data_IF_236476602992
#
_entry.id   IF_236476602992
#
_cell.length_a   1.000
_cell.length_b   1.000
_cell.length_c   1.000
_cell.angle_alpha   90.00
_cell.angle_beta   90.00
_cell.angle_gamma   90.00
#
_symmetry.space_group_name_H-M   'P 1'
#
loop_
_entity.id
_entity.type
_entity.pdbx_description
1 polymer ?
#
# COMPACT_ATOMS: atom_id res chain seq x y z
N UNK A 1 -7.72 2.48 79.03
CA UNK A 1 -6.38 2.12 78.90
C UNK A 1 -6.34 1.11 77.07
N UNK A 2 -6.50 2.30 76.08
CA UNK A 2 -6.19 2.01 74.82
C UNK A 2 -5.10 1.85 74.31
N UNK A 3 -4.10 0.76 73.50
CA UNK A 3 -3.13 0.18 73.03
C UNK A 3 -3.09 0.59 71.63
N UNK A 4 -1.55 1.44 71.35
CA UNK A 4 -1.68 2.10 69.64
C UNK A 4 -1.34 0.39 68.61
N UNK A 5 -2.25 0.84 67.87
CA UNK A 5 -2.34 -0.17 66.82
C UNK A 5 -0.79 0.35 66.15
N UNK A 6 0.11 -0.51 65.86
CA UNK A 6 1.40 -0.47 65.19
C UNK A 6 1.14 -0.11 63.53
N UNK A 7 0.89 0.76 63.44
CA UNK A 7 0.77 1.25 61.82
C UNK A 7 1.83 0.32 60.72
N UNK A 8 1.70 -1.16 60.37
CA UNK A 8 2.82 -1.56 59.78
C UNK A 8 1.94 -0.87 58.28
N UNK A 9 3.09 0.20 57.74
CA UNK A 9 2.85 0.90 56.45
C UNK A 9 3.47 -0.37 55.41
N UNK A 10 2.25 -1.25 55.14
CA UNK A 10 2.87 -2.52 53.80
C UNK A 10 3.20 -1.76 52.55
N UNK A 11 4.73 -1.53 52.73
CA UNK A 11 5.12 -1.11 50.81
C UNK A 11 4.89 -2.67 50.49
N UNK A 12 3.72 -2.06 48.91
CA UNK A 12 2.77 -3.37 48.18
C UNK A 12 4.36 -3.45 47.44
N UNK A 13 4.75 -4.30 47.43
CA UNK A 13 5.75 -5.28 47.04
C UNK A 13 5.43 -4.96 45.40
N UNK A 14 6.10 -4.31 44.64
CA UNK A 14 5.73 -4.54 43.11
C UNK A 14 6.29 -5.85 42.97
N UNK A 15 4.87 -6.50 41.94
CA UNK A 15 5.33 -7.73 41.18
C UNK A 15 6.38 -7.55 40.58
N UNK A 16 7.75 -8.29 39.90
CA UNK A 16 9.07 -8.20 38.75
C UNK A 16 7.67 -8.50 37.65
N UNK A 17 8.23 -7.36 36.71
CA UNK A 17 7.78 -7.72 35.59
C UNK A 17 8.36 -9.28 34.37
N UNK A 18 7.34 -10.00 34.13
CA UNK A 18 8.56 -11.02 33.53
C UNK A 18 9.00 -10.98 32.32
N UNK A 19 10.05 -10.75 32.01
CA UNK A 19 10.67 -10.56 30.46
C UNK A 19 10.84 -11.62 29.84
N UNK A 20 10.09 -11.49 28.87
CA UNK A 20 10.29 -12.30 27.46
C UNK A 20 11.48 -12.22 26.36
N UNK A 21 12.12 -13.10 26.32
CA UNK A 21 13.25 -12.93 24.88
C UNK A 21 12.14 -13.33 23.71
N UNK A 22 12.32 -12.46 22.47
CA UNK A 22 11.54 -12.72 21.29
C UNK A 22 12.57 -12.34 20.36
N UNK A 23 12.59 -13.09 19.04
CA UNK A 23 13.11 -13.20 18.50
C UNK A 23 12.37 -12.50 17.23
N UNK A 24 12.96 -10.95 17.35
CA UNK A 24 12.25 -10.41 16.16
C UNK A 24 13.07 -10.06 14.97
N UNK A 25 12.37 -9.98 13.64
CA UNK A 25 13.43 -9.55 12.60
C UNK A 25 14.06 -8.38 12.61
N UNK A 26 15.50 -8.35 12.92
CA UNK A 26 16.51 -7.34 12.78
C UNK A 26 16.45 -6.28 11.40
N UNK A 27 15.77 -7.05 10.23
CA UNK A 27 15.47 -6.22 8.98
C UNK A 27 14.02 -5.39 8.94
N UNK A 28 14.19 -3.84 8.88
CA UNK A 28 12.96 -3.20 8.83
C UNK A 28 12.90 -2.51 7.45
N UNK A 29 11.62 -2.73 6.38
CA UNK A 29 10.91 -2.15 5.40
C UNK A 29 10.23 -0.80 5.66
N UNK A 30 10.53 -0.05 5.02
CA UNK A 30 10.40 1.69 5.21
C UNK A 30 10.50 1.70 3.70
N UNK A 31 9.49 2.84 3.40
CA UNK A 31 9.35 3.59 2.44
C UNK A 31 10.47 4.64 2.39
N UNK A 32 11.66 4.37 1.37
CA UNK A 32 12.22 5.81 0.87
C UNK A 32 11.26 7.26 0.46
N UNK A 33 12.20 8.28 1.37
CA UNK A 33 11.29 9.79 1.84
C UNK A 33 11.31 9.74 0.53
N UNK A 34 10.63 10.72 0.38
CA UNK A 34 10.06 11.34 -1.13
C UNK A 34 10.30 13.11 -1.17
N UNK A 35 11.21 13.58 -2.32
CA UNK A 35 11.37 15.32 -1.51
C UNK A 35 10.05 15.88 -1.87
N UNK A 36 10.04 16.70 -1.29
CA UNK A 36 8.58 17.87 -1.65
C UNK A 36 8.45 18.22 -3.30
N UNK A 37 9.21 18.65 -3.45
CA UNK A 37 9.33 19.48 -5.14
C UNK A 37 8.52 18.20 -6.18
N UNK A 38 9.99 17.06 -6.18
CA UNK A 38 9.08 15.56 -6.49
C UNK A 38 7.85 15.08 -6.65
N UNK A 39 7.24 15.07 -4.93
CA UNK A 39 5.64 15.27 -4.19
C UNK A 39 5.08 15.91 -5.00
N UNK A 40 4.92 17.36 -5.72
CA UNK A 40 4.34 18.36 -6.10
C UNK A 40 4.23 18.07 -7.55
N UNK A 41 5.25 17.78 -8.54
CA UNK A 41 5.68 17.12 -9.55
C UNK A 41 4.25 15.77 -9.94
N UNK A 42 4.88 14.86 -9.24
CA UNK A 42 4.07 13.61 -9.12
C UNK A 42 2.27 14.14 -9.13
N UNK A 43 2.09 14.70 -8.24
CA UNK A 43 0.43 15.04 -8.01
C UNK A 43 -0.16 15.54 -8.87
N UNK A 44 0.41 16.46 -9.27
CA UNK A 44 -0.08 17.80 -10.71
C UNK A 44 0.43 17.02 -12.05
N UNK A 45 1.16 16.05 -12.53
CA UNK A 45 1.24 15.44 -13.57
C UNK A 45 -0.06 14.22 -13.23
N UNK A 46 0.10 13.27 -12.04
CA UNK A 46 -1.47 12.75 -12.11
C UNK A 46 -2.90 13.20 -12.47
N UNK A 47 -3.32 14.44 -11.63
CA UNK A 47 -4.24 15.54 -11.60
C UNK A 47 -4.64 16.21 -13.08
N UNK A 48 -3.77 16.43 -13.85
CA UNK A 48 -3.95 16.89 -15.30
C UNK A 48 -3.82 15.60 -16.19
N UNK A 49 -3.34 14.81 -16.01
CA UNK A 49 -3.69 13.47 -17.07
C UNK A 49 -4.83 12.77 -16.41
N UNK A 50 -5.37 12.41 -15.37
CA UNK A 50 -6.63 11.96 -15.20
C UNK A 50 -8.03 13.08 -15.34
N UNK A 51 -7.97 14.22 -15.11
CA UNK A 51 -8.33 15.16 -15.73
C UNK A 51 -8.90 15.27 -17.16
N UNK A 52 -7.74 14.80 -17.73
CA UNK A 52 -8.03 14.86 -19.48
C UNK A 52 -8.66 13.55 -19.90
N UNK A 53 -8.30 12.77 -19.15
CA UNK A 53 -8.98 11.32 -19.53
C UNK A 53 -10.19 11.11 -19.22
N UNK A 54 -10.89 11.78 -17.94
CA UNK A 54 -12.02 11.85 -17.38
C UNK A 54 -12.70 10.40 -16.88
N UNK A 55 -11.57 9.36 -16.17
CA UNK A 55 -11.69 8.39 -15.71
C UNK A 55 -12.91 8.69 -14.07
N UNK A 56 -13.50 8.98 -14.00
CA UNK A 56 -14.58 8.50 -12.83
C UNK A 56 -15.73 7.47 -12.66
N UNK A 57 -15.55 6.75 -11.58
CA UNK A 57 -16.84 5.79 -10.99
C UNK A 57 -17.92 6.32 -10.80
N UNK A 58 -18.69 6.01 -11.89
CA UNK A 58 -20.13 6.70 -11.43
C UNK A 58 -20.75 5.99 -10.70
N UNK A 59 -21.48 6.61 -9.32
CA UNK A 59 -21.90 5.88 -8.31
C UNK A 59 -23.42 5.75 -8.94
N UNK A 60 -23.91 4.32 -9.37
CA UNK A 60 -25.44 4.05 -9.29
C UNK A 60 -25.96 4.94 -8.35
N UNK A 61 -27.22 5.70 -8.36
CA UNK A 61 -28.29 6.23 -7.23
C UNK A 61 -28.85 5.00 -7.06
N UNK A 62 -28.81 4.63 -5.99
CA UNK A 62 -30.10 3.69 -5.96
C UNK A 62 -30.98 3.60 -6.13
N UNK A 63 -31.62 3.20 -6.92
CA UNK A 63 -33.02 3.50 -7.09
C UNK A 63 -34.19 3.76 -5.61
N UNK A 64 -34.56 4.77 -5.39
CA UNK A 64 -35.20 4.85 -3.94
C UNK A 64 -36.44 4.14 -4.39
N UNK A 65 -36.56 3.19 -4.05
CA UNK A 65 -38.15 2.53 -4.29
C UNK A 65 -39.17 3.58 -3.21
N UNK A 66 -39.71 4.20 -4.29
CA UNK A 66 -41.24 5.01 -4.02
C UNK A 66 -41.77 4.07 -3.54
N UNK A 67 -42.41 3.72 -2.74
CA UNK A 67 -43.37 2.41 -2.15
C UNK A 67 -44.31 2.59 -2.70
N UNK A 68 -45.09 2.85 -3.81
CA UNK A 68 -46.50 3.02 -4.33
C UNK A 68 -47.48 2.30 -3.56
N UNK A 69 -48.30 3.24 -3.37
CA UNK A 69 -49.74 3.02 -2.43
C UNK A 69 -50.26 2.31 -3.39
N UNK A 70 -50.89 0.76 -2.92
CA UNK A 70 -52.26 0.41 -4.00
C UNK A 70 -53.56 1.03 -4.06
N UNK A 71 -53.95 1.06 -4.92
CA UNK A 71 -55.09 1.29 -5.09
C UNK A 71 -56.01 -0.32 -5.25
N UNK A 72 -56.62 -0.46 -4.66
CA UNK A 72 -58.16 -1.46 -4.96
C UNK A 72 -58.55 -1.26 -5.92
N UNK A 73 -58.78 -2.53 -6.91
CA UNK A 73 -60.25 -2.28 -7.18
C UNK A 73 -60.30 -3.96 -8.10
N UNK A 74 -61.09 -4.60 -8.29
CA UNK A 74 -61.22 -6.03 -9.08
C UNK A 74 -61.46 -5.67 -10.60
N UNK A 75 -61.16 -7.20 -10.76
CA UNK A 75 -62.16 -7.77 -12.17
C UNK A 75 -61.34 -8.40 -13.30
N UNK A 76 -61.53 -9.47 -13.77
CA UNK A 76 -60.32 -10.41 -14.89
C UNK A 76 -61.96 -10.81 -15.60
N UNK A 77 -61.55 -11.11 -17.35
CA UNK A 77 -60.48 -11.77 -17.87
C UNK A 77 -59.84 -11.89 -19.04
N UNK A 78 -59.16 -12.20 -20.12
CA UNK A 78 -58.23 -12.22 -21.08
C UNK A 78 -58.81 -12.40 -23.00
N UNK A 79 -58.37 -12.67 -23.75
CA UNK A 79 -57.03 -13.22 -23.50
C UNK A 79 -55.98 -12.63 -24.84
N UNK A 80 -54.65 -13.21 -24.95
CA UNK A 80 -53.06 -13.61 -25.87
C UNK A 80 -53.41 -13.11 -27.12
N UNK A 81 -52.00 -12.97 -27.92
CA UNK A 81 -51.03 -13.91 -27.08
C UNK A 81 -49.43 -12.48 -27.64
N UNK A 82 -48.47 -12.92 -27.59
CA UNK A 82 -47.26 -12.69 -28.32
C UNK A 82 -46.31 -11.72 -27.43
N UNK A 83 -45.13 -11.77 -26.88
CA UNK A 83 -44.23 -10.92 -27.31
C UNK A 83 -43.10 -10.82 -25.99
N UNK A 84 -42.28 -10.86 -25.37
CA UNK A 84 -41.45 -10.87 -25.00
C UNK A 84 -40.95 -10.79 -23.28
N UNK A 85 -40.61 -11.84 -22.85
CA UNK A 85 -40.25 -11.79 -21.53
C UNK A 85 -39.29 -10.66 -21.23
N UNK A 86 -39.16 -9.35 -21.05
CA UNK A 86 -38.65 -8.30 -20.43
C UNK A 86 -38.18 -9.42 -18.84
N UNK A 87 -37.32 -10.17 -18.55
CA UNK A 87 -36.79 -10.21 -17.51
C UNK A 87 -36.21 -8.80 -16.88
N UNK A 88 -36.37 -8.57 -15.57
CA UNK A 88 -36.19 -7.33 -14.88
C UNK A 88 -34.46 -7.82 -14.74
N UNK A 89 -33.62 -6.46 -15.62
CA UNK A 89 -32.35 -6.71 -15.62
C UNK A 89 -31.89 -6.42 -14.31
N UNK A 90 -30.41 -7.15 -13.84
CA UNK A 90 -29.42 -7.33 -12.98
C UNK A 90 -29.13 -6.05 -12.40
N UNK A 91 -28.51 -5.97 -11.12
CA UNK A 91 -28.08 -4.77 -10.84
C UNK A 91 -27.18 -3.85 -11.30
N UNK A 92 -27.46 -2.76 -11.56
CA UNK A 92 -26.82 -1.75 -12.04
C UNK A 92 -25.18 -1.43 -11.11
N UNK A 93 -24.27 -2.44 -11.96
CA UNK A 93 -22.74 -2.53 -11.41
C UNK A 93 -22.26 -0.67 -11.82
N UNK A 94 -21.50 -0.12 -10.21
CA UNK A 94 -20.69 0.67 -10.59
C UNK A 94 -19.86 0.63 -12.25
N UNK A 95 -20.46 1.81 -12.90
CA UNK A 95 -20.14 1.70 -14.57
C UNK A 95 -18.60 2.87 -14.25
N UNK A 96 -17.97 3.14 -14.10
CA UNK A 96 -16.70 3.56 -14.76
C UNK A 96 -16.67 4.07 -16.15
N UNK A 97 -16.65 5.66 -16.37
CA UNK A 97 -16.90 5.88 -17.91
C UNK A 97 -16.44 5.60 -18.44
N UNK A 98 -14.95 5.45 -18.74
CA UNK A 98 -14.11 4.56 -19.55
C UNK A 98 -13.42 3.05 -19.42
N UNK A 99 -14.15 2.15 -19.49
CA UNK A 99 -13.61 0.57 -19.12
C UNK A 99 -12.21 0.17 -19.67
N UNK A 100 -11.90 0.78 -20.69
CA UNK A 100 -10.84 0.41 -21.34
C UNK A 100 -9.55 1.17 -20.91
N UNK A 101 -9.68 2.33 -20.35
CA UNK A 101 -8.82 3.16 -19.77
C UNK A 101 -8.58 2.66 -18.52
N UNK A 102 -9.81 1.88 -17.69
CA UNK A 102 -9.77 1.39 -15.86
C UNK A 102 -9.00 0.23 -16.36
N UNK A 103 -9.01 -0.46 -17.21
CA UNK A 103 -7.91 -1.69 -17.06
C UNK A 103 -6.46 -1.38 -17.13
N UNK A 104 -6.37 -0.36 -17.80
CA UNK A 104 -4.83 0.34 -17.47
C UNK A 104 -4.11 0.61 -16.36
N UNK A 105 -5.29 0.73 -15.21
CA UNK A 105 -4.95 1.36 -13.84
C UNK A 105 -5.44 0.37 -12.78
N UNK A 106 -4.50 0.09 -11.51
CA UNK A 106 -4.63 -0.82 -10.61
C UNK A 106 -5.10 0.05 -9.51
N UNK A 107 -6.29 -0.10 -9.27
CA UNK A 107 -6.70 0.62 -8.02
C UNK A 107 -6.77 0.21 -6.75
N UNK A 108 -5.96 0.44 -5.32
CA UNK A 108 -6.20 -0.59 -3.66
C UNK A 108 -5.01 -1.39 -3.90
N UNK A 109 -5.02 -1.42 -2.55
CA UNK A 109 -3.50 -2.67 -2.36
C UNK A 109 -3.82 -4.05 -2.91
N UNK A 110 -4.98 -4.21 -2.99
CA UNK A 110 -5.47 -5.93 -3.60
C UNK A 110 -5.03 -5.89 -4.76
N UNK A 111 -5.61 -4.95 -6.08
CA UNK A 111 -4.87 -5.10 -7.15
C UNK A 111 -3.38 -4.63 -7.28
N UNK A 112 -2.88 -3.83 -6.48
CA UNK A 112 -1.93 -3.46 -6.90
C UNK A 112 -0.53 -4.79 -6.74
N UNK A 113 -1.50 -5.51 -5.45
CA UNK A 113 -0.31 -6.80 -5.23
C UNK A 113 -0.51 -7.55 -5.92
N UNK A 114 -1.62 -7.71 -6.89
CA UNK A 114 -1.99 -8.74 -7.40
C UNK A 114 -1.18 -8.63 -8.80
N UNK A 115 -1.27 -6.94 -9.34
CA UNK A 115 -0.56 -6.29 -10.97
C UNK A 115 0.81 -6.75 -10.69
N UNK A 116 1.69 -6.34 -9.09
CA UNK A 116 2.95 -6.66 -8.93
C UNK A 116 3.11 -8.22 -8.77
N UNK A 117 2.50 -9.27 -8.06
CA UNK A 117 2.79 -10.67 -8.74
C UNK A 117 2.40 -11.30 -9.95
N UNK A 118 1.94 -10.74 -10.84
CA UNK A 118 1.32 -11.38 -12.18
C UNK A 118 2.49 -10.30 -12.50
N UNK A 119 3.43 -9.14 -12.71
CA UNK A 119 4.62 -8.32 -13.59
C UNK A 119 3.46 -7.70 -14.35
N UNK A 120 2.79 -7.31 -14.12
CA UNK A 120 1.70 -6.38 -15.05
C UNK A 120 1.90 -4.79 -14.83
N UNK A 121 2.94 -4.36 -14.01
CA UNK A 121 2.69 -3.01 -13.60
C UNK A 121 4.23 -2.18 -14.38
N UNK A 122 4.04 -1.32 -13.93
CA UNK A 122 5.43 -0.45 -14.84
C UNK A 122 5.51 0.49 -14.03
N UNK A 123 4.48 1.12 -12.68
CA UNK A 123 4.80 2.29 -11.70
C UNK A 123 4.16 1.94 -10.81
N UNK A 124 4.30 1.94 -9.24
CA UNK A 124 3.17 1.72 -8.30
C UNK A 124 3.20 3.15 -7.58
N UNK A 125 2.48 3.49 -7.07
CA UNK A 125 2.30 4.89 -6.43
C UNK A 125 1.39 4.50 -4.47
N UNK A 126 2.05 4.68 -3.45
CA UNK A 126 1.08 4.13 -2.78
C UNK A 126 1.08 5.38 -1.59
N UNK A 127 0.02 5.97 -0.96
CA UNK A 127 -0.32 7.27 0.01
C UNK A 127 0.25 6.69 1.30
N UNK A 128 0.50 7.94 1.94
CA UNK A 128 1.38 8.29 3.08
C UNK A 128 -0.34 7.77 4.25
N UNK A 129 -1.69 7.83 3.92
CA UNK A 129 -2.43 7.74 4.51
C UNK A 129 -3.15 6.62 4.89
N UNK A 130 -2.18 5.79 4.88
CA UNK A 130 -2.31 4.22 5.32
C UNK A 130 -2.18 3.68 6.88
N UNK A 131 -3.26 3.49 7.48
CA UNK A 131 -3.35 3.00 8.52
C UNK A 131 -3.88 1.42 8.44
N UNK A 132 -2.76 0.41 9.51
CA UNK A 132 -1.39 0.58 9.71
C UNK A 132 -0.79 0.18 8.47
N UNK A 133 0.46 1.10 9.36
CA UNK A 133 1.35 1.18 7.88
C UNK A 133 2.19 0.09 7.10
N UNK A 134 2.27 -1.10 7.82
CA UNK A 134 2.62 -2.55 7.79
C UNK A 134 1.52 -2.77 6.62
N UNK A 135 0.49 -2.20 6.09
CA UNK A 135 -0.35 -3.03 5.25
C UNK A 135 0.43 -2.35 3.95
N UNK A 136 1.27 -1.81 4.10
CA UNK A 136 2.26 -1.32 2.73
C UNK A 136 3.56 -1.76 2.31
N UNK A 137 3.90 -2.13 3.64
CA UNK A 137 5.35 -2.41 3.72
C UNK A 137 5.89 -3.86 2.77
N UNK A 138 4.76 -4.97 2.57
CA UNK A 138 4.51 -5.84 1.94
C UNK A 138 5.03 -5.23 0.05
N UNK A 139 4.56 -4.38 0.03
CA UNK A 139 4.57 -3.82 -1.88
C UNK A 139 6.27 -3.57 -1.60
N UNK A 140 6.90 -3.11 -0.78
CA UNK A 140 8.33 -2.95 -1.37
C UNK A 140 9.50 -3.96 -1.65
N UNK A 141 9.53 -5.19 -1.05
CA UNK A 141 9.80 -6.38 -1.43
C UNK A 141 9.39 -6.43 -3.17
N UNK A 142 8.13 -6.70 -3.01
CA UNK A 142 7.20 -7.33 -4.15
C UNK A 142 7.85 -6.74 -5.26
N UNK A 143 7.96 -4.89 -5.34
CA UNK A 143 8.22 -4.06 -6.25
C UNK A 143 9.35 -4.37 -6.67
N UNK A 144 10.59 -4.32 -5.63
CA UNK A 144 11.85 -4.42 -6.04
C UNK A 144 12.30 -5.65 -6.62
N UNK A 145 11.67 -6.77 -6.28
CA UNK A 145 11.88 -8.05 -7.38
C UNK A 145 11.27 -8.28 -8.16
N UNK A 146 10.53 -7.27 -9.13
CA UNK A 146 10.10 -7.43 -10.42
C UNK A 146 10.65 -6.05 -10.79
N UNK A 147 11.44 -5.13 -10.22
CA UNK A 147 12.50 -4.14 -10.60
C UNK A 147 11.16 -2.90 -11.03
N UNK A 148 9.98 -3.04 -10.31
CA UNK A 148 8.59 -2.06 -10.65
C UNK A 148 9.39 -0.66 -9.94
N UNK A 149 9.53 0.66 -10.32
CA UNK A 149 10.37 1.73 -9.31
C UNK A 149 8.03 1.82 -8.62
N UNK A 150 8.92 2.46 -7.31
CA UNK A 150 7.29 2.81 -6.08
C UNK A 150 8.08 3.41 -5.54
N UNK A 151 7.01 4.03 -5.02
CA UNK A 151 7.05 5.13 -3.95
C UNK A 151 5.99 5.88 -3.03
N UNK A 152 6.17 6.19 -1.95
CA UNK A 152 5.49 5.90 -1.08
C UNK A 152 4.80 8.32 -1.47
N UNK A 153 3.71 8.55 -1.79
CA UNK A 153 3.46 9.68 -1.89
C UNK A 153 2.19 10.44 -1.00
N UNK A 154 2.59 11.69 -0.16
CA UNK A 154 1.63 12.16 0.94
C UNK A 154 0.79 12.83 0.39
N UNK A 155 -0.32 12.98 1.14
CA UNK A 155 -1.64 13.60 0.08
C UNK A 155 -1.83 12.74 -1.06
N UNK A 156 -1.76 11.55 -1.47
CA UNK A 156 -1.81 11.44 -3.19
C UNK A 156 -4.04 10.79 -2.86
N UNK A 157 -4.20 10.21 -1.82
CA UNK A 157 -5.82 10.02 -1.69
C UNK A 157 -6.61 11.25 -1.77
N UNK A 158 -5.92 12.15 -1.08
CA UNK A 158 -6.66 13.45 -0.87
C UNK A 158 -6.68 14.12 -2.27
N UNK A 159 -5.27 14.05 -3.16
CA UNK A 159 -5.28 14.99 -4.65
C UNK A 159 -6.51 13.81 -5.75
N UNK A 160 -6.63 12.59 -5.41
CA UNK A 160 -7.06 12.07 -6.70
C UNK A 160 -8.36 10.99 -6.20
N UNK A 161 -8.64 11.09 -5.36
CA UNK A 161 -9.88 10.12 -5.24
C UNK A 161 -10.88 11.26 -5.49
N UNK A 162 -11.21 12.15 -5.25
CA UNK A 162 -12.55 13.06 -5.72
C UNK A 162 -12.63 13.14 -7.04
N UNK A 163 -11.28 13.15 -8.16
CA UNK A 163 -10.99 13.25 -9.80
C UNK A 163 -11.66 11.85 -9.97
N UNK A 164 -11.39 10.51 -9.42
CA UNK A 164 -11.55 8.96 -9.82
C UNK A 164 -13.42 8.65 -9.26
N UNK A 165 -14.04 10.20 -8.36
CA UNK A 165 -14.99 9.14 -7.49
C UNK A 165 -15.37 8.09 -7.18
N UNK A 166 -13.78 8.25 -5.87
CA UNK A 166 -13.59 6.98 -5.23
C UNK A 166 -13.50 7.77 -3.90
N UNK A 167 -13.79 7.24 -2.65
CA UNK A 167 -13.83 7.47 -1.18
C UNK A 167 -12.23 7.50 -0.96
N UNK A 168 -11.45 6.82 -1.13
CA UNK A 168 -9.98 6.74 -0.86
C UNK A 168 -9.14 5.93 -2.16
N UNK A 169 -7.99 6.55 -2.34
CA UNK A 169 -7.13 5.53 -3.13
C UNK A 169 -5.89 5.35 -2.28
N UNK A 170 -5.90 4.39 -1.74
CA UNK A 170 -4.53 3.73 -0.83
C UNK A 170 -3.40 3.38 -1.62
N UNK A 171 -3.51 3.18 -3.12
CA UNK A 171 -2.75 2.70 -3.41
C UNK A 171 -3.03 2.74 -5.10
N UNK A 172 -2.02 2.92 -6.32
CA UNK A 172 -2.20 3.09 -7.82
C UNK A 172 -1.24 2.34 -7.78
N UNK A 173 -1.60 1.67 -9.33
CA UNK A 173 -0.65 0.77 -10.06
C UNK A 173 -0.65 1.08 -11.49
N UNK A 174 0.24 1.50 -12.35
CA UNK A 174 0.02 1.39 -13.63
C UNK A 174 0.19 0.30 -14.46
N UNK A 175 -0.39 -0.41 -15.32
CA UNK A 175 -0.26 -1.41 -16.02
C UNK A 175 0.93 -0.84 -17.55
N UNK A 176 1.52 -1.85 -17.45
CA UNK A 176 2.74 -2.35 -18.51
C UNK A 176 1.48 -2.58 -20.04
N UNK A 177 1.90 -1.59 -21.22
CA UNK A 177 1.23 -0.89 -22.23
C UNK A 177 -0.11 -0.26 -22.08
N UNK A 178 0.07 0.21 -20.80
CA UNK A 178 -0.83 1.64 -20.63
C UNK A 178 -0.98 2.63 -21.03
N UNK A 179 -0.79 2.72 -22.82
CA UNK A 179 -0.35 3.78 -23.63
C UNK A 179 -1.17 4.93 -23.23
N UNK A 180 -2.19 5.18 -22.30
CA UNK A 180 -2.82 6.32 -22.10
C UNK A 180 -1.83 7.01 -21.42
N UNK A 181 -1.19 6.53 -20.11
CA UNK A 181 -0.24 6.52 -19.38
C UNK A 181 0.96 6.58 -18.69
N UNK A 182 1.45 5.84 -20.62
CA UNK A 182 3.34 5.74 -20.57
C UNK A 182 3.79 7.27 -20.44
N UNK A 183 3.10 8.00 -20.60
CA UNK A 183 4.04 9.62 -21.07
C UNK A 183 4.21 9.98 -19.20
N UNK A 184 2.93 9.82 -18.43
CA UNK A 184 3.33 9.69 -16.81
C UNK A 184 4.20 8.97 -16.62
N UNK A 185 4.13 7.82 -16.73
CA UNK A 185 4.91 6.51 -16.11
C UNK A 185 6.59 7.07 -16.07
N UNK A 186 6.99 7.26 -17.51
CA UNK A 186 8.33 7.56 -18.21
C UNK A 186 8.62 8.95 -17.79
N UNK A 187 7.99 10.24 -17.13
CA UNK A 187 7.69 11.05 -15.97
C UNK A 187 8.25 11.05 -14.92
N UNK A 188 7.51 10.07 -14.11
CA UNK A 188 7.65 10.05 -12.70
C UNK A 188 8.69 9.14 -12.49
N UNK A 189 8.97 7.73 -13.38
CA UNK A 189 10.09 6.94 -13.39
C UNK A 189 11.09 7.47 -12.35
N UNK A 190 11.81 8.34 -13.45
CA UNK A 190 13.17 9.25 -13.14
C UNK A 190 13.11 9.53 -11.73
N UNK A 191 12.01 10.38 -11.44
CA UNK A 191 11.73 11.07 -10.22
C UNK A 191 11.86 10.19 -8.55
N UNK A 192 11.56 9.30 -8.73
CA UNK A 192 10.74 7.96 -7.96
C UNK A 192 12.35 7.54 -7.46
N UNK A 193 12.58 7.60 -6.16
CA UNK A 193 13.46 7.25 -5.17
C UNK A 193 13.92 5.82 -5.41
N UNK A 194 15.05 4.83 -5.08
CA UNK A 194 15.10 3.76 -5.55
C UNK A 194 14.74 2.89 -4.12
N UNK A 195 14.12 1.78 -4.39
CA UNK A 195 13.53 0.99 -3.37
C UNK A 195 15.16 0.19 -2.13
N UNK A 196 15.21 0.13 -1.11
CA UNK A 196 16.10 -0.53 -0.71
C UNK A 196 15.93 -1.91 0.38
N UNK A 197 16.25 -2.77 -0.07
CA UNK A 197 16.13 -4.12 0.89
C UNK A 197 16.84 -5.27 1.45
N UNK A 198 17.34 -5.29 2.38
CA UNK A 198 18.76 -5.41 2.74
C UNK A 198 18.69 -7.27 2.15
N UNK A 199 18.51 -7.61 2.45
CA UNK A 199 18.35 -9.19 1.56
C UNK A 199 18.37 -9.46 0.15
N UNK A 200 17.66 -8.37 -0.44
CA UNK A 200 17.43 -8.64 -1.96
C UNK A 200 19.10 -7.96 -2.81
N UNK A 201 19.54 -8.30 -3.63
CA UNK A 201 20.59 -7.93 -4.37
C UNK A 201 20.42 -6.86 -4.79
N UNK A 202 20.89 -5.56 -4.78
CA UNK A 202 21.17 -4.61 -5.81
C UNK A 202 21.81 -5.13 -7.11
N UNK A 203 21.58 -4.87 -8.34
CA UNK A 203 21.82 -5.25 -9.64
C UNK A 203 23.36 -5.36 -9.86
N UNK A 204 23.56 -4.06 -9.12
CA UNK A 204 25.12 -3.61 -9.67
C UNK A 204 25.89 -3.63 -8.31
N UNK A 205 26.11 -3.58 -6.74
CA UNK A 205 26.76 -3.54 -6.54
C UNK A 205 26.90 -4.57 -5.56
N UNK A 206 26.24 -5.74 -5.24
CA UNK A 206 26.38 -6.90 -4.67
C UNK A 206 27.81 -7.42 -5.82
N UNK A 207 28.44 -7.49 -6.92
CA UNK A 207 29.68 -7.74 -7.43
C UNK A 207 31.01 -6.97 -7.16
N UNK A 208 30.76 -5.83 -6.40
CA UNK A 208 31.48 -5.21 -6.05
C UNK A 208 31.46 -5.11 -4.71
N UNK A 209 30.90 -5.29 -3.64
CA UNK A 209 31.03 -5.48 -2.20
C UNK A 209 31.85 -6.96 -1.98
N UNK A 210 31.43 -8.28 -2.77
CA UNK A 210 31.38 -9.10 -2.43
C UNK A 210 33.12 -9.33 -2.80
N UNK A 211 33.13 -8.61 -3.81
CA UNK A 211 35.18 -8.89 -3.94
C UNK A 211 35.73 -8.23 -2.90
N UNK A 212 35.32 -6.97 -1.86
CA UNK A 212 35.87 -5.92 -1.18
C UNK A 212 35.84 -7.04 0.20
N UNK A 213 34.62 -7.67 0.42
CA UNK A 213 34.70 -8.56 1.88
C UNK A 213 35.68 -10.07 1.25
N UNK A 214 35.53 -10.56 0.47
CA UNK A 214 36.42 -11.42 0.04
C UNK A 214 38.19 -11.11 0.19
N UNK A 215 38.67 -10.19 -0.02
CA UNK A 215 39.60 -9.35 -0.01
C UNK A 215 39.81 -9.06 1.90
N UNK A 216 39.20 -8.40 2.39
CA UNK A 216 39.12 -8.41 4.04
C UNK A 216 38.74 -9.91 4.63
N UNK A 217 38.32 -10.68 4.23
CA UNK A 217 37.83 -12.06 5.14
C UNK A 217 39.53 -12.53 4.67
N UNK A 218 40.64 -12.78 3.86
CA UNK A 218 41.81 -13.33 3.56
C UNK A 218 42.58 -12.86 4.74
N UNK A 219 42.75 -11.75 5.66
CA UNK A 219 43.61 -11.30 6.52
C UNK A 219 42.84 -12.63 7.99
N UNK A 220 43.67 -13.41 7.83
CA UNK A 220 44.13 -14.49 9.30
C UNK A 220 43.70 -13.71 10.40
N UNK A 221 43.16 -13.40 11.27
CA UNK A 221 43.02 -12.69 12.79
C UNK A 221 44.28 -13.09 13.01
N UNK A 222 45.31 -12.15 13.95
CA UNK A 222 46.16 -12.34 14.59
C UNK A 222 45.40 -12.49 15.81
N UNK A 223 45.96 -13.59 16.73
CA UNK A 223 45.16 -13.91 18.18
C UNK A 223 45.67 -12.65 18.91
N UNK A 224 44.63 -12.06 19.84
CA UNK A 224 45.67 -10.86 20.88
C UNK A 224 46.03 -11.68 22.04
N UNK A 225 47.59 -11.22 22.22
CA UNK A 225 47.65 -11.96 23.89
C UNK A 225 47.07 -11.51 24.79
N UNK A 226 46.43 -11.86 25.75
CA UNK A 226 46.04 -11.34 26.75
C UNK A 226 47.32 -11.02 27.72
N UNK A 227 47.74 -9.56 27.89
CA UNK A 227 48.57 -9.64 29.07
C UNK A 227 47.93 -9.40 30.24
N UNK A 228 48.23 -10.85 31.16
CA UNK A 228 47.96 -10.35 32.50
C UNK A 228 48.94 -9.40 33.36
N UNK A 229 48.27 -8.40 33.84
CA UNK A 229 48.77 -7.38 34.97
C UNK A 229 48.09 -7.81 36.33
N UNK A 230 48.68 -8.64 36.82
CA UNK A 230 48.78 -9.00 38.35
C UNK A 230 50.01 -8.56 38.87
N UNK A 231 49.98 -7.39 39.27
CA UNK A 231 51.13 -6.75 40.09
C UNK A 231 50.71 -6.57 41.75
N UNK A 232 51.00 -7.67 42.52
CA UNK A 232 50.81 -7.78 44.05
C UNK A 232 52.46 -7.17 44.36
N UNK A 233 51.89 -6.14 45.56
CA UNK A 233 52.92 -5.81 46.34
C UNK A 233 52.32 -4.50 47.74
#
# INVERSE_FOLDING_TARGET
>A
MSTPGKGATKKEKKKPIPVKTSLNSPYSTHWSPLEREHKHFILNTLKGKLSAVGLQKQRSRGRSRKKGSKPTEDQKPAPDPAGRVQTPSKPTEPCWTNPAVRKQLAVGINEVTKGLERNELSLVLVCNSVRPAHMTCHLIPLSKTRSVPACQVPSLSESLAGLLGLKCVLALGFRRGAEVFEEVVRAITPVVPPLRVAWIPTDSTAKAEEKLADTLKGQKRKLEDMSDEATGA
#
